data_IF_732792456005
#
_entry.id   IF_732792456005
#
_cell.length_a   1.000
_cell.length_b   1.000
_cell.length_c   1.000
_cell.angle_alpha   90.00
_cell.angle_beta   90.00
_cell.angle_gamma   90.00
#
_symmetry.space_group_name_H-M   'P 1'
#
loop_
_entity.id
_entity.type
_entity.pdbx_description
1 polymer ?
#
# COMPACT_ATOMS: atom_id res chain seq x y z
N UNK A 1 2.84 -4.78 12.25
CA UNK A 1 2.97 -3.76 10.94
C UNK A 1 4.12 -3.33 10.62
N UNK A 2 4.89 -2.99 11.62
CA UNK A 2 6.24 -1.99 11.49
C UNK A 2 7.68 -3.61 10.96
N UNK A 3 7.56 -4.89 11.61
CA UNK A 3 8.55 -5.50 11.91
C UNK A 3 8.31 -6.03 10.13
N UNK A 4 7.24 -6.85 9.89
CA UNK A 4 6.94 -7.17 8.73
C UNK A 4 6.89 -6.28 7.22
N UNK A 5 6.63 -4.80 7.49
CA UNK A 5 7.18 -3.65 7.03
C UNK A 5 8.54 -3.56 6.61
N UNK A 6 9.60 -4.13 7.67
CA UNK A 6 10.99 -4.08 7.67
C UNK A 6 11.75 -5.34 7.05
N UNK A 7 11.00 -6.26 7.14
CA UNK A 7 11.20 -7.35 6.72
C UNK A 7 11.10 -7.82 4.94
N UNK A 8 9.67 -7.32 5.11
CA UNK A 8 9.37 -7.29 3.24
C UNK A 8 10.36 -5.93 2.43
N UNK A 9 11.02 -4.95 3.27
CA UNK A 9 11.94 -4.09 3.15
C UNK A 9 13.26 -5.08 2.46
N UNK A 10 13.80 -5.48 3.40
CA UNK A 10 14.77 -6.54 3.52
C UNK A 10 14.67 -7.07 1.84
N UNK A 11 13.24 -7.99 1.38
CA UNK A 11 13.19 -8.70 0.76
C UNK A 11 13.42 -8.10 -0.80
N UNK A 12 12.88 -6.89 -0.65
CA UNK A 12 13.05 -6.09 -1.95
C UNK A 12 14.91 -5.97 -2.12
N UNK A 13 15.71 -6.44 -1.17
CA UNK A 13 17.37 -6.25 -1.18
C UNK A 13 17.67 -7.04 -2.49
N UNK A 14 16.57 -8.54 -2.04
CA UNK A 14 16.95 -9.80 -3.57
C UNK A 14 16.21 -9.23 -4.24
N UNK A 15 15.63 -8.28 -4.94
CA UNK A 15 15.03 -7.97 -6.53
C UNK A 15 16.25 -7.59 -7.12
N UNK A 16 16.15 -8.41 -8.64
CA UNK A 16 17.64 -8.89 -9.14
C UNK A 16 18.17 -7.28 -9.95
N UNK A 17 17.10 -5.90 -9.94
CA UNK A 17 18.01 -4.73 -10.11
C UNK A 17 18.68 -3.90 -8.87
N UNK A 18 18.28 -4.35 -7.83
CA UNK A 18 18.53 -4.02 -6.42
C UNK A 18 19.72 -4.81 -6.21
N UNK A 19 19.98 -6.07 -6.49
CA UNK A 19 21.05 -7.12 -6.24
C UNK A 19 22.32 -6.46 -6.78
N UNK A 20 21.82 -6.29 -8.69
CA UNK A 20 23.19 -5.72 -9.54
C UNK A 20 23.58 -4.32 -9.00
N UNK A 21 22.93 -3.51 -8.28
CA UNK A 21 23.70 -2.26 -7.78
C UNK A 21 24.42 -2.31 -6.58
N UNK A 22 24.07 -3.23 -5.53
CA UNK A 22 24.76 -3.79 -4.55
C UNK A 22 26.06 -4.02 -4.62
N UNK A 23 25.91 -5.15 -5.89
CA UNK A 23 27.30 -5.86 -6.23
C UNK A 23 28.13 -4.91 -6.87
N UNK A 24 27.57 -4.05 -7.60
CA UNK A 24 28.61 -2.93 -7.87
C UNK A 24 28.71 -1.76 -7.51
N UNK A 25 28.56 -1.55 -5.84
CA UNK A 25 28.64 -0.75 -5.17
C UNK A 25 28.11 0.41 -5.62
N UNK A 26 26.45 0.70 -6.08
CA UNK A 26 26.09 1.93 -6.55
C UNK A 26 24.87 2.30 -5.43
N UNK A 27 24.40 3.26 -5.31
CA UNK A 27 23.67 3.62 -4.31
C UNK A 27 22.10 2.62 -4.78
N UNK A 28 21.20 1.88 -3.46
CA UNK A 28 20.23 1.69 -3.58
C UNK A 28 19.56 2.25 -4.38
N UNK A 29 18.30 1.48 -5.09
CA UNK A 29 16.84 2.18 -5.27
C UNK A 29 16.29 2.27 -4.00
N UNK A 30 15.11 3.45 -4.21
CA UNK A 30 13.61 3.35 -2.60
C UNK A 30 12.68 2.15 -3.35
N UNK A 31 12.71 1.58 -2.12
CA UNK A 31 11.89 0.32 -1.31
C UNK A 31 10.00 0.56 -2.71
N UNK A 32 9.78 1.65 -2.23
CA UNK A 32 8.39 2.26 -3.42
C UNK A 32 8.92 2.32 -4.59
N UNK A 33 9.79 2.79 -5.45
CA UNK A 33 10.30 2.41 -6.66
C UNK A 33 10.55 1.16 -6.97
N UNK A 34 11.04 0.36 -6.27
CA UNK A 34 10.90 -1.04 -6.65
C UNK A 34 9.67 -2.27 -6.64
N UNK A 35 8.53 -1.58 -5.40
CA UNK A 35 7.28 -2.32 -5.39
C UNK A 35 6.94 -1.63 -7.01
N UNK A 36 6.43 -0.32 -7.37
CA UNK A 36 5.99 0.37 -7.89
C UNK A 36 6.63 -0.34 -9.00
N UNK A 37 7.53 -0.71 -9.86
CA UNK A 37 7.78 -1.29 -10.75
C UNK A 37 7.40 -2.83 -11.24
N UNK A 38 7.80 -3.12 -9.69
CA UNK A 38 7.35 -4.31 -10.09
C UNK A 38 5.99 -4.88 -9.99
N UNK A 39 5.26 -4.29 -9.63
CA UNK A 39 3.44 -4.41 -9.51
C UNK A 39 3.26 -4.27 -11.27
N UNK A 40 4.11 -2.76 -12.36
CA UNK A 40 3.49 -2.74 -12.92
C UNK A 40 3.87 -3.78 -14.04
N UNK A 41 5.61 -4.86 -13.50
CA UNK A 41 5.51 -5.79 -14.78
C UNK A 41 4.69 -7.12 -14.28
N UNK A 42 4.21 -7.06 -13.28
CA UNK A 42 2.90 -8.46 -12.53
C UNK A 42 2.56 -8.12 -13.40
N UNK A 43 1.48 -6.58 -13.79
CA UNK A 43 0.32 -6.22 -14.32
C UNK A 43 0.47 -6.36 -15.74
N UNK A 44 1.76 -6.31 -16.43
CA UNK A 44 1.78 -5.97 -18.00
C UNK A 44 1.98 -7.65 -18.16
N UNK A 45 2.56 -8.64 -17.50
CA UNK A 45 2.82 -9.97 -17.70
C UNK A 45 0.85 -10.68 -17.06
N UNK A 46 0.20 -10.41 -16.59
CA UNK A 46 -1.12 -10.97 -16.42
C UNK A 46 -1.94 -10.24 -17.55
N UNK A 47 -1.79 -9.30 -17.96
CA UNK A 47 -2.72 -8.61 -19.32
C UNK A 47 -1.93 -9.39 -20.35
N UNK A 48 -1.18 -9.54 -20.50
CA UNK A 48 -0.69 -10.61 -21.68
C UNK A 48 -1.28 -12.15 -21.69
N UNK A 49 -1.07 -12.51 -20.68
CA UNK A 49 -1.74 -14.14 -19.85
C UNK A 49 -3.31 -13.88 -20.29
N UNK A 50 -3.91 -12.90 -20.15
CA UNK A 50 -5.47 -12.30 -19.84
C UNK A 50 -5.71 -12.36 -21.46
N UNK A 51 -4.98 -11.93 -22.51
CA UNK A 51 -5.16 -11.60 -23.74
C UNK A 51 -5.07 -13.33 -24.65
N UNK A 52 -3.76 -14.06 -24.06
CA UNK A 52 -3.63 -15.12 -24.34
C UNK A 52 -4.72 -16.10 -24.13
N UNK A 53 -5.32 -16.30 -23.48
CA UNK A 53 -6.51 -16.87 -22.80
C UNK A 53 -8.10 -17.42 -23.37
N UNK A 54 -8.44 -18.71 -23.47
CA UNK A 54 -9.42 -18.94 -24.22
C UNK A 54 -10.59 -18.87 -23.21
N UNK A 55 -10.82 -17.73 -22.31
CA UNK A 55 -12.16 -17.03 -21.90
C UNK A 55 -11.55 -15.65 -20.90
N UNK A 56 -11.35 -14.46 -21.57
CA UNK A 56 -10.11 -13.70 -20.80
C UNK A 56 -11.52 -12.79 -19.81
N UNK A 57 -12.69 -13.11 -19.90
CA UNK A 57 -13.48 -12.22 -19.72
C UNK A 57 -14.26 -12.75 -18.26
N UNK A 58 -13.99 -14.18 -18.11
CA UNK A 58 -13.75 -14.89 -16.91
C UNK A 58 -12.94 -14.80 -16.03
N UNK A 59 -12.01 -14.87 -16.37
CA UNK A 59 -10.25 -14.40 -15.64
C UNK A 59 -10.73 -13.04 -14.99
N UNK A 60 -10.68 -12.16 -15.52
CA UNK A 60 -11.08 -10.69 -15.38
C UNK A 60 -11.95 -10.93 -14.20
N UNK A 61 -13.43 -11.23 -14.19
CA UNK A 61 -14.66 -11.66 -13.20
C UNK A 61 -13.79 -11.74 -12.14
N UNK A 62 -12.96 -13.12 -12.23
CA UNK A 62 -12.63 -14.10 -11.41
C UNK A 62 -11.75 -12.91 -10.29
N UNK A 63 -10.97 -11.78 -10.92
CA UNK A 63 -9.64 -11.08 -10.43
C UNK A 63 -10.25 -10.08 -9.85
N UNK A 64 -11.59 -9.76 -10.59
CA UNK A 64 -12.46 -8.62 -9.70
C UNK A 64 -13.20 -9.22 -8.46
N UNK A 65 -13.71 -10.09 -8.48
CA UNK A 65 -14.54 -10.41 -7.18
C UNK A 65 -13.46 -11.16 -6.04
N UNK A 66 -12.22 -10.96 -6.51
CA UNK A 66 -11.19 -11.10 -5.73
C UNK A 66 -10.62 -10.00 -4.92
N UNK A 67 -10.29 -8.61 -5.64
CA UNK A 67 -10.54 -7.52 -5.02
C UNK A 67 -10.97 -6.99 -3.87
N UNK A 68 -11.98 -7.07 -3.46
CA UNK A 68 -12.74 -6.74 -2.18
C UNK A 68 -12.93 -8.04 -0.95
N UNK A 69 -11.97 -9.02 -1.22
CA UNK A 69 -10.99 -9.63 -0.34
C UNK A 69 -10.36 -9.71 -0.22
N UNK A 70 -9.34 -9.47 -0.93
CA UNK A 70 -7.73 -8.94 -0.98
C UNK A 70 -7.54 -7.60 -0.06
N UNK A 71 -7.86 -6.33 -0.56
CA UNK A 71 -7.94 -4.85 -0.44
C UNK A 71 -9.07 -4.44 0.18
N UNK A 72 -9.13 -5.39 1.52
CA UNK A 72 -10.29 -4.42 2.30
C UNK A 72 -9.60 -3.16 3.22
N UNK A 73 -10.54 -2.28 3.22
CA UNK A 73 -10.41 -0.75 3.65
C UNK A 73 -10.78 -0.82 4.58
N UNK A 74 -9.62 -0.39 5.58
CA UNK A 74 -9.34 -0.32 7.12
C UNK A 74 -9.33 1.18 7.82
N UNK A 75 -10.83 1.07 8.74
CA UNK A 75 -10.86 2.23 9.27
C UNK A 75 -9.65 3.26 10.05
N UNK A 76 -9.36 4.26 9.71
CA UNK A 76 -7.73 5.07 9.56
C UNK A 76 -8.02 5.46 11.29
N UNK A 77 -7.27 4.59 11.64
CA UNK A 77 -7.14 5.86 13.64
C UNK A 77 -6.43 6.77 13.72
N UNK A 78 -5.56 7.27 12.21
CA UNK A 78 -5.03 8.43 12.22
C UNK A 78 -6.05 9.78 12.08
N UNK A 79 -7.39 8.86 12.12
CA UNK A 79 -8.17 10.46 11.30
C UNK A 79 -9.01 10.13 12.38
N UNK A 80 -8.68 9.13 13.80
CA UNK A 80 -10.04 9.11 14.84
C UNK A 80 -11.11 8.71 14.19
N UNK A 81 -11.12 7.65 13.23
CA UNK A 81 -12.48 6.65 13.10
C UNK A 81 -12.81 6.18 14.02
N UNK A 82 -13.95 6.11 14.65
CA UNK A 82 -14.58 5.33 15.75
C UNK A 82 -13.98 5.49 17.13
N UNK A 83 -12.80 6.41 17.21
CA UNK A 83 -12.57 6.47 18.44
C UNK A 83 -13.87 7.38 19.38
N UNK A 84 -13.66 6.85 20.89
CA UNK A 84 -14.20 7.95 21.68
C UNK A 84 -13.50 9.09 21.78
N UNK A 85 -13.92 10.23 21.90
CA UNK A 85 -13.16 11.27 21.92
C UNK A 85 -13.25 12.15 23.11
N UNK A 86 -14.39 11.66 24.17
CA UNK A 86 -14.44 12.25 25.53
C UNK A 86 -15.54 13.29 25.70
N UNK A 87 -14.75 14.35 26.17
CA UNK A 87 -15.90 15.65 26.57
C UNK A 87 -15.08 16.36 25.32
N UNK A 88 -16.19 16.67 24.23
CA UNK A 88 -15.45 17.87 23.29
C UNK A 88 -16.19 19.34 23.77
N UNK A 89 -16.95 19.33 24.89
CA UNK A 89 -17.48 20.53 24.97
C UNK A 89 -16.44 21.57 25.73
N UNK A 90 -16.13 22.81 25.56
CA UNK A 90 -15.27 24.19 25.46
C UNK A 90 -15.16 23.38 27.51
N UNK A 91 -13.94 23.47 27.55
CA UNK A 91 -13.41 23.81 29.52
C UNK A 91 -13.79 25.53 29.46
N UNK A 92 -13.95 25.32 30.82
CA UNK A 92 -13.80 27.14 31.25
C UNK A 92 -12.37 28.01 30.64
N UNK A 93 -11.16 27.08 30.64
CA UNK A 93 -10.06 27.66 30.01
C UNK A 93 -10.13 27.89 28.58
N UNK A 94 -11.03 27.46 27.98
CA UNK A 94 -10.90 27.23 26.08
C UNK A 94 -12.32 28.76 25.76
N UNK A 95 -13.27 29.13 27.14
CA UNK A 95 -13.94 30.35 26.54
C UNK A 95 -13.78 31.62 26.39
N UNK A 96 -12.36 31.96 26.44
CA UNK A 96 -11.69 33.34 25.95
C UNK A 96 -11.35 33.70 24.96
N UNK A 97 -12.12 32.68 23.34
CA UNK A 97 -11.77 33.41 22.20
C UNK A 97 -13.30 33.86 21.55
N UNK A 98 -14.33 33.90 22.23
CA UNK A 98 -15.64 34.05 21.46
C UNK A 98 -15.95 36.17 21.56
N UNK A 99 -14.68 37.00 22.03
CA UNK A 99 -14.54 38.24 21.84
C UNK A 99 -13.10 38.91 21.21
N UNK A 100 -13.79 38.67 19.83
CA UNK A 100 -12.73 39.59 18.53
C UNK A 100 -13.51 39.86 17.35
#
# INVERSE_FOLDING_TARGET
GLILSLLFDHCLLLHPEQAARIENKLPAYTVGSLQRKSQMEALLEFIKKLLEDESPADKLKQLAGLIDDVFQLMPSGKHMSGRDLGILESTASLKCRAAG
#
